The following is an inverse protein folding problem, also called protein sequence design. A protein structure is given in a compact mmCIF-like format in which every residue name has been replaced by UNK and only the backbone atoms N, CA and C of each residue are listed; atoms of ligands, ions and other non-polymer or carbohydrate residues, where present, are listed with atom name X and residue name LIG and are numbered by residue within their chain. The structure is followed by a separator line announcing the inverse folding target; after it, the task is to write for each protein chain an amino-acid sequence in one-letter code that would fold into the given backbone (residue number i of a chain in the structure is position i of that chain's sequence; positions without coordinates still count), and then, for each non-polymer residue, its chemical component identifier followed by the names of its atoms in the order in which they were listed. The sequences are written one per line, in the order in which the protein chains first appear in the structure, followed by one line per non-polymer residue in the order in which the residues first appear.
data_IF_615430451540
#
_entry.id   IF_615430451540
#
_cell.length_a   1.000
_cell.length_b   1.000
_cell.length_c   1.000
_cell.angle_alpha   90.00
_cell.angle_beta   90.00
_cell.angle_gamma   90.00
#
_symmetry.space_group_name_H-M   'P 1'
#
loop_
_entity.id
_entity.type
_entity.pdbx_description
1 polymer ?
#
# COMPACT_ATOMS: atom_id res chain seq x y z
N UNK A 1 4.27 0.76 50.68
CA UNK A 1 3.88 -0.02 49.51
C UNK A 1 3.18 0.91 48.64
N UNK A 2 3.23 1.78 48.08
CA UNK A 2 2.51 2.88 47.19
C UNK A 2 3.59 3.44 45.93
N UNK A 3 4.62 2.96 45.43
CA UNK A 3 5.68 3.30 44.33
C UNK A 3 6.03 2.07 43.62
N UNK A 4 5.65 1.21 43.47
CA UNK A 4 5.79 0.14 42.69
C UNK A 4 4.88 0.23 41.60
N UNK A 5 3.71 0.87 41.50
CA UNK A 5 2.75 0.88 40.27
C UNK A 5 3.00 2.06 39.16
N UNK A 6 4.14 2.77 39.41
CA UNK A 6 4.36 3.91 38.50
C UNK A 6 5.59 3.56 37.25
N UNK A 7 5.93 2.53 38.00
CA UNK A 7 7.28 1.75 36.84
C UNK A 7 7.12 1.33 35.73
N UNK A 8 5.66 0.51 35.96
CA UNK A 8 5.45 -0.49 34.71
C UNK A 8 4.40 0.01 33.93
N UNK A 9 3.75 1.81 33.95
CA UNK A 9 2.89 2.21 32.88
C UNK A 9 3.65 3.18 31.62
N UNK A 10 5.49 2.87 32.23
CA UNK A 10 6.50 3.51 31.24
C UNK A 10 6.82 2.74 30.20
N UNK A 11 6.95 1.42 30.39
CA UNK A 11 6.91 0.43 29.24
C UNK A 11 5.86 -0.02 28.45
N UNK A 12 4.61 0.86 27.99
CA UNK A 12 3.36 0.39 27.22
C UNK A 12 3.92 1.15 25.78
N UNK A 13 4.73 2.74 26.20
CA UNK A 13 5.00 3.03 25.26
C UNK A 13 6.31 2.72 24.35
N UNK A 14 6.92 1.57 24.53
CA UNK A 14 8.40 1.43 24.03
C UNK A 14 7.31 0.50 23.15
N UNK A 15 6.93 -0.68 23.45
CA UNK A 15 6.83 -1.85 22.24
C UNK A 15 6.00 -0.90 21.34
N UNK A 16 5.14 0.51 20.71
CA UNK A 16 4.51 0.91 19.64
C UNK A 16 5.65 1.27 18.68
N UNK A 17 6.46 2.08 18.47
CA UNK A 17 7.93 2.41 18.60
C UNK A 17 8.67 1.45 17.14
N UNK A 18 9.11 0.41 18.09
CA UNK A 18 9.80 -1.10 17.51
C UNK A 18 8.74 -1.46 15.94
N UNK A 19 7.97 -1.60 16.41
CA UNK A 19 6.96 -2.60 15.57
C UNK A 19 6.91 -1.44 14.04
N UNK A 20 6.52 -0.26 14.19
CA UNK A 20 6.46 0.56 13.22
C UNK A 20 7.70 1.08 12.27
N UNK A 21 8.82 0.75 13.12
CA UNK A 21 10.43 0.51 12.27
C UNK A 21 10.35 -0.45 11.59
N UNK A 22 10.34 -1.29 12.18
CA UNK A 22 10.39 -2.69 11.19
C UNK A 22 9.48 -2.77 10.26
N UNK A 23 7.90 -2.25 10.01
CA UNK A 23 7.07 -1.90 8.95
C UNK A 23 7.92 -1.14 8.05
N UNK A 24 8.48 -0.03 8.44
CA UNK A 24 9.24 1.21 7.34
C UNK A 24 9.82 0.39 6.49
N UNK A 25 11.08 -0.18 7.42
CA UNK A 25 12.15 -0.61 7.02
C UNK A 25 11.65 -1.67 5.75
N UNK A 26 10.97 -2.55 6.05
CA UNK A 26 10.13 -3.54 5.04
C UNK A 26 9.70 -2.82 4.19
N UNK A 27 9.14 -2.19 4.13
CA UNK A 27 8.80 -1.19 2.82
C UNK A 27 9.61 -0.54 1.92
N UNK A 28 10.45 -0.18 2.75
CA UNK A 28 11.88 0.79 2.05
C UNK A 28 12.29 -0.76 1.37
N UNK A 29 13.06 -1.83 1.80
CA UNK A 29 13.32 -2.78 1.28
C UNK A 29 12.57 -3.30 -0.37
N UNK A 30 11.47 -3.27 0.20
CA UNK A 30 10.17 -4.22 -1.26
C UNK A 30 10.76 -3.13 -2.35
N UNK A 31 10.45 -1.46 -1.98
CA UNK A 31 10.58 -0.44 -2.82
C UNK A 31 11.94 -0.78 -3.48
N UNK A 32 13.04 -0.28 -2.86
CA UNK A 32 14.73 -0.82 -3.44
C UNK A 32 14.76 -1.65 -4.65
N UNK A 33 14.39 -2.95 -4.16
CA UNK A 33 14.31 -4.34 -4.40
C UNK A 33 13.02 -3.82 -6.14
N UNK A 34 12.47 -3.67 -6.27
CA UNK A 34 12.09 -3.46 -7.23
C UNK A 34 11.90 -1.99 -8.38
N UNK A 35 12.60 -0.79 -7.37
CA UNK A 35 13.54 -0.30 -8.10
C UNK A 35 14.30 -0.67 -8.91
N UNK A 36 15.60 -1.85 -8.68
CA UNK A 36 16.34 -2.01 -9.22
C UNK A 36 15.74 -3.31 -10.32
N UNK A 37 14.66 -4.39 -9.76
CA UNK A 37 14.25 -5.04 -10.94
C UNK A 37 13.66 -4.37 -12.20
N UNK A 38 13.13 -3.24 -11.89
CA UNK A 38 12.25 -2.55 -12.84
C UNK A 38 12.75 -1.81 -13.68
N UNK A 39 14.00 -1.28 -12.82
CA UNK A 39 14.55 0.37 -13.25
C UNK A 39 13.80 1.39 -13.40
N UNK A 40 12.48 1.29 -13.13
CA UNK A 40 11.53 2.48 -12.80
C UNK A 40 12.76 4.22 -11.92
N UNK A 41 11.86 5.01 -12.85
CA UNK A 41 12.82 6.66 -12.10
C UNK A 41 12.22 6.31 -11.13
N UNK A 42 12.90 6.66 -9.76
CA UNK A 42 12.81 6.98 -8.13
C UNK A 42 11.35 8.26 -8.33
N UNK A 43 11.42 9.19 -9.08
CA UNK A 43 10.61 10.46 -9.36
C UNK A 43 9.20 10.03 -9.82
N UNK A 44 9.35 9.19 -10.55
CA UNK A 44 7.80 8.83 -11.22
C UNK A 44 6.70 7.96 -9.61
N UNK A 45 7.87 7.06 -8.76
CA UNK A 45 7.45 6.43 -7.99
C UNK A 45 6.94 7.43 -6.88
N UNK A 46 7.82 8.54 -6.16
CA UNK A 46 7.32 9.78 -5.21
C UNK A 46 6.27 10.54 -6.12
N UNK A 47 5.72 10.69 -7.55
CA UNK A 47 4.79 11.60 -8.24
C UNK A 47 3.45 10.62 -7.68
N UNK A 48 3.93 9.63 -8.05
CA UNK A 48 2.27 8.53 -7.75
C UNK A 48 1.92 8.22 -6.04
N UNK A 49 2.90 8.26 -5.21
CA UNK A 49 2.93 8.34 -3.55
C UNK A 49 2.01 9.86 -3.38
N UNK A 50 1.98 10.87 -3.91
CA UNK A 50 1.77 12.45 -4.12
C UNK A 50 0.18 12.40 -4.86
N UNK A 51 -0.14 11.29 -5.85
CA UNK A 51 -1.44 11.04 -6.39
C UNK A 51 -1.32 11.42 -7.50
N UNK A 52 0.09 11.85 -8.48
CA UNK A 52 0.24 12.18 -9.33
C UNK A 52 0.73 10.60 -10.25
N UNK A 53 -0.47 10.00 -10.91
CA UNK A 53 -0.05 8.76 -11.38
C UNK A 53 0.24 8.75 -13.12
N UNK A 54 1.06 8.87 -13.06
CA UNK A 54 1.80 9.03 -15.30
C UNK A 54 1.59 7.33 -15.73
N UNK A 55 1.38 7.22 -16.49
CA UNK A 55 1.15 6.13 -17.46
C UNK A 55 2.94 6.19 -18.01
N UNK A 56 3.37 5.24 -17.09
CA UNK A 56 4.32 4.61 -17.28
C UNK A 56 4.55 3.31 -17.23
N UNK A 57 5.23 2.68 -18.41
CA UNK A 57 5.18 0.90 -18.20
C UNK A 57 6.27 0.13 -17.51
N UNK A 58 7.24 0.95 -16.81
CA UNK A 58 8.14 0.52 -16.03
C UNK A 58 7.36 1.02 -14.33
N UNK A 59 7.08 2.01 -14.25
CA UNK A 59 6.09 2.47 -12.83
C UNK A 59 4.71 1.47 -12.83
N UNK A 60 4.15 1.16 -13.61
CA UNK A 60 2.87 -0.04 -13.54
C UNK A 60 3.70 -1.40 -13.56
N UNK A 61 4.76 -2.22 -13.57
CA UNK A 61 5.93 -3.10 -13.35
C UNK A 61 6.35 -2.87 -11.72
N UNK A 62 6.86 -1.74 -11.40
CA UNK A 62 7.17 -1.42 -9.81
C UNK A 62 6.17 -1.65 -9.08
N UNK A 63 4.69 -1.40 -9.62
CA UNK A 63 3.51 -0.98 -8.50
C UNK A 63 3.18 -3.01 -8.36
N UNK A 64 2.96 -3.62 -9.64
CA UNK A 64 3.13 -5.06 -9.58
C UNK A 64 3.86 -5.87 -8.38
N UNK A 65 5.69 -5.77 -8.86
CA UNK A 65 6.63 -6.17 -8.21
C UNK A 65 6.14 -5.72 -6.38
N UNK A 66 6.04 -4.28 -6.12
CA UNK A 66 5.85 -4.14 -4.39
C UNK A 66 4.73 -4.72 -4.26
N UNK A 67 3.57 -4.94 -4.84
CA UNK A 67 2.10 -5.61 -4.17
C UNK A 67 2.74 -6.99 -4.06
N UNK A 68 3.66 -7.63 -5.22
CA UNK A 68 3.73 -9.36 -5.12
C UNK A 68 4.30 -10.03 -3.73
N UNK A 69 5.54 -8.94 -3.43
CA UNK A 69 6.59 -8.59 -2.39
C UNK A 69 5.32 -8.62 -1.00
N UNK A 70 4.38 -7.76 -0.87
CA UNK A 70 3.95 -7.65 -0.15
C UNK A 70 2.84 -8.79 0.27
N UNK A 71 2.68 -9.64 -0.74
CA UNK A 71 1.65 -10.49 -0.65
C UNK A 71 0.35 -10.51 -1.24
N UNK A 72 0.24 -9.37 -1.90
CA UNK A 72 -1.57 -9.10 -2.30
C UNK A 72 -1.75 -9.13 -3.89
N UNK A 73 -0.66 -9.77 -4.61
CA UNK A 73 -0.37 -10.30 -5.93
C UNK A 73 0.31 -11.33 -5.95
N UNK A 74 -0.11 -12.65 -6.89
CA UNK A 74 0.41 -13.85 -6.39
C UNK A 74 1.76 -13.76 -7.65
N UNK A 75 2.36 -15.00 -7.99
CA UNK A 75 3.77 -14.84 -8.53
C UNK A 75 3.34 -15.13 -10.18
N UNK A 76 2.11 -15.49 -10.32
CA UNK A 76 1.26 -15.34 -12.18
C UNK A 76 0.81 -13.91 -12.03
N UNK A 77 0.56 -12.60 -10.80
CA UNK A 77 0.74 -11.42 -11.51
C UNK A 77 -0.96 -11.05 -10.89
N UNK A 78 -1.58 -11.81 -10.68
CA UNK A 78 -3.10 -11.94 -9.72
C UNK A 78 -3.33 -11.16 -8.91
N UNK A 79 -4.16 -10.54 -8.87
CA UNK A 79 -4.75 -9.77 -7.05
C UNK A 79 -5.60 -10.93 -6.37
N UNK A 80 -4.82 -10.90 -5.23
CA UNK A 80 -5.27 -11.14 -3.98
C UNK A 80 -6.52 -10.81 -3.50
N UNK A 81 -7.44 -10.90 -3.97
CA UNK A 81 -8.68 -9.60 -3.26
C UNK A 81 -9.11 -9.93 -1.72
N UNK A 82 -9.31 -11.31 -1.61
CA UNK A 82 -9.74 -11.74 -0.45
C UNK A 82 -8.42 -11.74 0.81
N UNK A 83 -7.14 -11.77 0.40
CA UNK A 83 -5.94 -11.25 1.22
C UNK A 83 -6.18 -9.84 1.80
N UNK A 84 -6.47 -8.92 0.44
CA UNK A 84 -6.80 -7.33 0.34
C UNK A 84 -7.28 -7.42 1.65
N UNK A 85 -8.69 -7.69 1.78
CA UNK A 85 -10.02 -7.30 2.01
C UNK A 85 -9.79 -7.90 3.79
N UNK A 86 -8.73 -8.94 3.94
CA UNK A 86 -8.55 -9.42 5.68
C UNK A 86 -7.50 -8.67 5.89
N UNK A 87 -6.36 -7.83 5.32
CA UNK A 87 -5.55 -6.83 5.71
C UNK A 87 -6.03 -5.53 5.88
N UNK A 88 -7.35 -5.22 6.01
CA UNK A 88 -8.32 -3.81 6.10
C UNK A 88 -7.79 -4.04 7.53
N UNK A 89 -7.30 -2.67 8.13
CA UNK A 89 -7.13 -1.93 9.58
C UNK A 89 -8.17 -2.00 10.14
N UNK A 90 -8.32 -2.70 11.49
CA UNK A 90 -9.56 -2.51 12.85
C UNK A 90 -10.06 -1.16 12.97
N UNK A 91 -9.51 0.20 12.57
CA UNK A 91 -9.64 1.36 12.85
C UNK A 91 -9.93 1.99 11.64
N UNK A 92 -9.76 1.32 10.65
CA UNK A 92 -10.40 2.11 9.23
C UNK A 92 -11.72 1.56 8.87
N UNK A 93 -12.61 2.50 8.32
CA UNK A 93 -14.05 2.30 7.99
C UNK A 93 -13.70 1.22 6.74
N UNK A 94 -14.27 -0.08 7.52
CA UNK A 94 -14.35 -1.32 6.69
C UNK A 94 -15.53 -1.29 5.32
N UNK A 95 -16.61 -0.61 5.81
CA UNK A 95 -17.80 -0.63 4.56
C UNK A 95 -16.78 0.84 3.58
N UNK A 96 -16.23 1.42 4.03
CA UNK A 96 -16.05 2.41 2.64
C UNK A 96 -14.80 1.57 1.98
N UNK A 97 -13.94 0.94 2.64
CA UNK A 97 -12.55 -0.25 2.32
C UNK A 97 -13.61 -0.90 1.39
N UNK A 98 -14.32 -1.85 2.04
CA UNK A 98 -14.59 -2.54 0.72
C UNK A 98 -15.39 -2.10 -0.42
N UNK A 99 -16.35 -0.98 -0.23
CA UNK A 99 -16.62 -0.16 -1.61
C UNK A 99 -15.89 0.53 -2.52
N UNK A 100 -14.63 0.37 -1.88
CA UNK A 100 -13.64 1.47 -2.88
C UNK A 100 -13.24 -0.53 -3.82
N UNK A 101 -13.09 -1.41 -2.97
CA UNK A 101 -12.51 -2.55 -3.51
C UNK A 101 -13.64 -3.31 -4.58
N UNK A 102 -14.88 -3.07 -4.07
CA UNK A 102 -15.41 -3.24 -5.18
C UNK A 102 -15.66 -2.64 -7.08
N UNK A 103 -15.45 -1.37 -6.51
CA UNK A 103 -15.50 -0.82 -7.54
C UNK A 103 -14.09 -0.22 -8.50
N UNK A 104 -13.28 -1.07 -7.70
CA UNK A 104 -11.75 -0.97 -8.47
C UNK A 104 -11.22 -2.35 -9.37
N UNK A 105 -11.73 -3.56 -8.51
CA UNK A 105 -11.55 -4.79 -8.80
C UNK A 105 -11.76 -5.56 -10.03
N UNK A 106 -12.31 -4.77 -10.76
CA UNK A 106 -12.76 -5.06 -12.08
C UNK A 106 -11.93 -4.35 -13.23
N UNK A 107 -11.25 -3.45 -12.59
CA UNK A 107 -10.05 -3.13 -13.73
C UNK A 107 -9.20 -4.01 -14.02
N UNK A 108 -8.99 -3.82 -15.61
CA UNK A 108 -8.20 -5.01 -16.39
C UNK A 108 -6.98 -4.11 -17.49
N UNK A 109 -6.03 -4.12 -17.49
CA UNK A 109 -5.39 -3.36 -18.21
C UNK A 109 -4.66 -4.57 -19.53
N UNK A 110 -3.92 -4.27 -20.42
CA UNK A 110 -3.41 -4.91 -21.13
C UNK A 110 -2.09 -5.98 -20.58
N UNK A 111 -1.69 -6.06 -18.95
CA UNK A 111 -1.31 -7.24 -18.62
C UNK A 111 -1.42 -6.99 -17.26
N UNK A 112 -0.71 -8.01 -16.14
CA UNK A 112 -0.41 -7.87 -15.07
C UNK A 112 -0.54 -6.75 -14.11
N UNK A 113 0.90 -6.22 -15.20
CA UNK A 113 1.45 -4.88 -14.39
C UNK A 113 0.92 -3.64 -14.99
N UNK A 114 0.00 -3.22 -15.54
CA UNK A 114 -1.21 -2.27 -15.88
C UNK A 114 -2.42 -2.55 -15.30
N UNK A 115 -2.98 -4.03 -15.19
CA UNK A 115 -3.77 -3.99 -13.88
C UNK A 115 -3.94 -3.89 -12.64
N UNK A 116 -2.44 -4.32 -11.95
CA UNK A 116 -2.35 -3.80 -10.69
C UNK A 116 -2.13 -2.64 -10.49
N UNK A 117 -1.18 -1.83 -11.56
CA UNK A 117 -1.52 -0.41 -11.26
C UNK A 117 -2.68 0.77 -11.37
N UNK A 118 -3.56 -0.14 -12.62
CA UNK A 118 -4.83 0.65 -12.42
C UNK A 118 -5.88 0.45 -11.01
N UNK A 119 -5.58 -1.08 -10.88
CA UNK A 119 -6.64 -1.06 -9.18
C UNK A 119 -6.03 -0.37 -8.36
N UNK A 120 -4.29 -0.22 -8.24
CA UNK A 120 -4.35 0.53 -7.12
C UNK A 120 -4.31 1.80 -7.22
N UNK A 121 -4.00 2.71 -8.19
CA UNK A 121 -4.36 4.26 -9.08
C UNK A 121 -5.87 4.72 -8.39
N UNK A 122 -6.84 3.47 -8.63
CA UNK A 122 -8.13 3.71 -7.95
C UNK A 122 -8.56 3.79 -6.70
N UNK A 123 -7.91 2.46 -5.93
CA UNK A 123 -7.65 2.74 -4.48
C UNK A 123 -7.72 3.98 -3.87
N UNK A 124 -6.67 4.65 -4.48
CA UNK A 124 -5.67 5.73 -4.02
C UNK A 124 -6.85 7.27 -4.06
N UNK A 125 -6.68 7.11 -5.57
CA UNK A 125 -8.56 8.08 -6.00
C UNK A 125 -9.51 8.13 -5.07
N UNK A 126 -10.37 6.78 -4.84
CA UNK A 126 -11.10 6.70 -3.88
C UNK A 126 -10.58 6.80 -2.33
N UNK A 127 -9.66 6.54 -1.81
CA UNK A 127 -9.54 6.79 -0.67
C UNK A 127 -8.87 8.12 -0.13
N UNK A 128 -8.63 8.74 -0.86
CA UNK A 128 -8.21 10.41 -0.87
C UNK A 128 -8.51 11.29 -1.82
N UNK A 129 -9.68 10.93 -2.96
CA UNK A 129 -10.62 11.83 -4.08
C UNK A 129 -11.52 12.57 -2.77
N UNK A 130 -12.18 12.44 -1.84
CA UNK A 130 -12.95 12.95 -0.99
C UNK A 130 -12.59 14.39 -0.58
N UNK A 131 -11.22 14.94 -0.67
CA UNK A 131 -10.73 15.83 0.15
C UNK A 131 -10.13 16.51 -1.20
N UNK A 132 -10.07 16.24 -2.44
CA UNK A 132 -9.36 16.92 -3.84
C UNK A 132 -10.10 16.50 -4.90
N UNK A 133 -11.01 17.53 -4.49
CA UNK A 133 -12.15 18.21 -5.33
C UNK A 133 -11.09 19.42 -6.51
N UNK A 134 -10.46 19.00 -7.25
CA UNK A 134 -10.64 20.00 -8.99
C UNK A 134 -10.60 21.19 -8.33
N UNK A 135 -9.45 21.87 -8.44
CA UNK A 135 -9.89 23.26 -9.60
C UNK A 135 -9.39 22.70 -10.83
#
# INVERSE_FOLDING_TARGET
MKTVAVLLFLALAACTKQEDDDRQETIRQYRDDCIAETKVDPALIDRADNGDFTDDAKLQCFSKCFYQKAGFVSETGDLLFDVIKDKIPKEANREKALAIIDKCKELKGADSCETVYLVHKCYFLHSYGTDKKTE
#
